data_IF_546861789762
#
_entry.id   IF_546861789762
#
_cell.length_a   1.000
_cell.length_b   1.000
_cell.length_c   1.000
_cell.angle_alpha   90.00
_cell.angle_beta   90.00
_cell.angle_gamma   90.00
#
_symmetry.space_group_name_H-M   'P 1'
#
loop_
_entity.id
_entity.type
_entity.pdbx_description
1 polymer ?
#
# COMPACT_ATOMS: atom_id res chain seq x y z
N UNK A 1 46.07 -19.56 -24.16
CA UNK A 1 46.38 -18.90 -22.89
C UNK A 1 45.74 -18.35 -21.51
N UNK A 2 45.82 -18.79 -20.74
CA UNK A 2 44.66 -18.54 -19.47
C UNK A 2 45.34 -16.91 -18.89
N UNK A 3 44.40 -16.66 -19.44
CA UNK A 3 44.37 -15.11 -18.47
C UNK A 3 43.55 -14.82 -17.33
N UNK A 4 44.39 -15.70 -16.41
CA UNK A 4 44.01 -15.74 -14.55
C UNK A 4 43.91 -14.65 -14.30
N UNK A 5 42.37 -14.12 -14.40
CA UNK A 5 42.08 -13.42 -13.26
C UNK A 5 42.52 -13.73 -12.32
N UNK A 6 43.68 -13.04 -10.97
CA UNK A 6 43.48 -13.31 -10.17
C UNK A 6 42.57 -13.61 -8.58
N UNK A 7 42.10 -14.55 -8.40
CA UNK A 7 41.08 -14.95 -7.53
C UNK A 7 41.27 -14.37 -5.85
N UNK A 8 42.31 -13.47 -5.67
CA UNK A 8 43.12 -13.05 -4.43
C UNK A 8 42.10 -11.49 -4.68
N UNK A 9 40.60 -11.93 -4.21
CA UNK A 9 40.10 -10.23 -3.88
C UNK A 9 40.46 -9.56 -2.49
N UNK A 10 41.58 -9.16 -2.47
CA UNK A 10 42.24 -9.37 -1.35
C UNK A 10 41.35 -8.28 -0.26
N UNK A 11 41.23 -8.26 1.40
CA UNK A 11 40.75 -7.39 1.87
C UNK A 11 41.60 -6.34 1.98
N UNK A 12 41.44 -5.32 2.45
CA UNK A 12 41.52 -3.85 2.31
C UNK A 12 41.09 -3.02 3.75
N UNK A 13 41.76 -2.31 4.31
CA UNK A 13 41.32 -1.52 5.40
C UNK A 13 41.01 -0.19 5.19
N UNK A 14 39.63 0.36 5.11
CA UNK A 14 39.69 1.80 5.03
C UNK A 14 39.55 2.30 6.12
N UNK A 15 40.72 3.13 5.92
CA UNK A 15 41.10 4.26 6.72
C UNK A 15 40.03 5.58 6.99
N UNK A 16 39.72 6.00 8.29
CA UNK A 16 38.28 6.78 8.53
C UNK A 16 37.45 6.06 8.67
N UNK A 17 37.32 4.80 8.55
CA UNK A 17 35.96 3.97 8.44
C UNK A 17 36.28 2.66 9.73
N UNK A 18 35.26 3.15 10.73
CA UNK A 18 35.26 2.12 11.43
C UNK A 18 34.24 1.39 11.50
N UNK A 19 34.62 0.19 12.21
CA UNK A 19 33.61 -0.60 12.48
C UNK A 19 32.58 -0.53 13.54
N UNK A 20 31.71 -1.42 13.90
CA UNK A 20 30.90 -1.23 15.50
C UNK A 20 31.61 -1.36 16.83
N UNK A 21 32.64 -2.44 16.36
CA UNK A 21 33.86 -2.54 17.45
C UNK A 21 34.46 -1.43 17.06
N UNK A 22 35.72 -0.59 17.49
CA UNK A 22 36.54 0.24 17.45
C UNK A 22 37.31 0.16 16.04
N UNK A 23 37.54 -1.33 15.79
CA UNK A 23 38.22 -1.98 14.43
C UNK A 23 38.09 -0.72 13.09
N UNK A 24 39.49 -1.11 12.23
CA UNK A 24 39.07 -0.13 11.06
C UNK A 24 38.35 -1.33 9.90
N UNK A 25 37.45 -0.79 8.98
CA UNK A 25 36.20 -1.12 8.36
C UNK A 25 37.36 -2.29 7.09
N UNK A 26 36.72 -3.56 7.26
CA UNK A 26 37.86 -4.76 6.45
C UNK A 26 36.51 -4.32 4.59
N UNK A 27 37.21 -4.13 3.95
CA UNK A 27 36.77 -4.49 2.54
C UNK A 27 37.14 -5.10 1.44
N UNK A 28 36.58 -6.33 0.78
CA UNK A 28 36.52 -6.95 0.50
C UNK A 28 36.22 -7.12 -1.10
N UNK A 29 36.34 -6.01 -1.64
CA UNK A 29 36.23 -5.94 -3.46
C UNK A 29 37.12 -5.20 -3.73
N UNK A 30 37.94 -5.33 -5.41
CA UNK A 30 39.15 -4.67 -5.48
C UNK A 30 38.88 -3.25 -5.86
N UNK A 31 40.13 -2.66 -5.91
CA UNK A 31 40.31 -0.97 -5.91
C UNK A 31 39.75 -0.68 -7.06
N UNK A 32 39.38 -1.05 -7.89
CA UNK A 32 38.43 -0.44 -8.94
C UNK A 32 37.48 -0.53 -9.11
N UNK A 33 36.70 -1.27 -7.90
CA UNK A 33 34.80 -0.84 -7.78
C UNK A 33 35.02 0.51 -6.33
N UNK A 34 36.09 0.96 -5.73
CA UNK A 34 36.30 1.71 -4.14
C UNK A 34 35.90 3.28 -4.70
N UNK A 35 35.40 3.91 -5.69
CA UNK A 35 35.39 4.86 -5.74
C UNK A 35 33.86 5.63 -4.86
N UNK A 36 32.86 4.54 -4.56
CA UNK A 36 31.78 4.74 -3.72
C UNK A 36 31.17 3.40 -2.85
N UNK A 37 31.76 3.48 -1.18
CA UNK A 37 31.46 2.49 -0.32
C UNK A 37 30.06 3.20 -0.26
N UNK A 38 29.48 2.20 -0.69
CA UNK A 38 27.42 2.12 -0.09
C UNK A 38 27.45 1.14 0.96
N UNK A 39 27.71 1.45 2.57
CA UNK A 39 27.57 0.37 3.73
C UNK A 39 25.98 -0.05 3.49
N UNK A 40 25.36 0.82 2.69
CA UNK A 40 23.53 0.51 2.72
C UNK A 40 23.38 -0.62 1.57
N UNK A 41 24.07 -0.85 0.86
CA UNK A 41 23.88 -1.45 -0.23
C UNK A 41 23.02 -3.18 -0.08
N UNK A 42 23.43 -3.81 1.02
CA UNK A 42 22.80 -5.20 1.29
C UNK A 42 22.23 -5.10 2.96
N UNK A 43 22.04 -3.74 3.46
CA UNK A 43 20.92 -3.77 4.49
C UNK A 43 19.49 -4.08 3.88
N UNK A 44 18.69 -4.74 4.44
CA UNK A 44 17.45 -5.34 4.52
C UNK A 44 16.90 -3.74 4.68
N UNK A 45 15.80 -2.81 3.81
CA UNK A 45 15.40 -2.50 4.20
C UNK A 45 14.57 -2.23 5.30
N UNK A 46 14.12 -0.99 6.04
CA UNK A 46 13.44 -0.81 7.24
C UNK A 46 11.68 -1.55 6.18
N UNK A 47 11.24 -2.14 7.48
CA UNK A 47 9.29 -2.72 7.09
C UNK A 47 8.54 -1.27 7.19
N UNK A 48 8.24 -0.86 6.05
CA UNK A 48 7.09 0.09 5.87
C UNK A 48 5.88 -0.49 6.76
N UNK A 49 5.13 0.33 7.85
CA UNK A 49 3.82 0.08 8.23
C UNK A 49 3.13 0.07 6.89
N UNK A 50 1.80 -0.88 7.58
CA UNK A 50 0.98 -1.04 6.43
C UNK A 50 0.45 0.25 5.97
N UNK A 51 -0.23 0.89 6.66
CA UNK A 51 -1.02 1.93 5.77
C UNK A 51 -0.04 3.13 5.38
N UNK A 52 1.47 2.95 5.48
CA UNK A 52 2.15 3.96 4.81
C UNK A 52 3.01 3.37 3.09
N UNK A 53 2.00 1.77 3.34
CA UNK A 53 2.48 1.32 1.97
C UNK A 53 2.09 1.87 0.64
N UNK A 54 3.20 2.08 -0.57
CA UNK A 54 1.91 2.45 -1.93
C UNK A 54 0.72 1.58 -1.98
N UNK A 55 -0.20 2.00 -2.42
CA UNK A 55 -1.04 0.85 -3.07
C UNK A 55 -0.58 -0.29 -3.95
N UNK A 56 -0.66 -0.93 -3.49
CA UNK A 56 -0.24 -2.27 -4.25
C UNK A 56 -1.40 -3.08 -5.09
N UNK A 57 -1.36 -2.22 -6.70
CA UNK A 57 -2.35 -2.84 -7.88
C UNK A 57 -2.05 -4.33 -7.55
N UNK A 58 -3.01 -4.87 -6.54
CA UNK A 58 -3.71 -6.23 -6.70
C UNK A 58 -4.18 -6.84 -8.19
N UNK A 59 -3.66 -8.13 -8.63
CA UNK A 59 -4.48 -8.38 -9.55
C UNK A 59 -6.05 -8.73 -9.24
N UNK A 60 -6.94 -8.47 -10.01
CA UNK A 60 -8.25 -8.37 -9.03
C UNK A 60 -8.75 -9.89 -9.51
N UNK A 61 -8.35 -10.88 -8.97
CA UNK A 61 -8.56 -12.16 -9.42
C UNK A 61 -10.57 -12.28 -9.01
N UNK A 62 -11.02 -12.25 -10.47
CA UNK A 62 -12.35 -12.10 -10.52
C UNK A 62 -12.95 -13.45 -10.09
N UNK A 63 -13.47 -13.16 -9.00
CA UNK A 63 -14.17 -14.87 -8.30
C UNK A 63 -15.58 -15.36 -9.05
N UNK A 64 -15.94 -14.45 -10.06
CA UNK A 64 -17.45 -14.95 -10.68
C UNK A 64 -17.05 -15.48 -12.18
N UNK A 65 -17.69 -16.24 -13.13
CA UNK A 65 -17.70 -16.87 -14.41
C UNK A 65 -18.12 -15.35 -15.00
N UNK A 66 -17.44 -15.41 -16.66
CA UNK A 66 -17.37 -14.82 -17.37
C UNK A 66 -19.17 -14.08 -17.75
N UNK A 67 -20.06 -14.86 -17.62
CA UNK A 67 -21.86 -14.92 -18.11
C UNK A 67 -22.04 -14.36 -17.04
N UNK A 68 -21.73 -14.48 -15.77
CA UNK A 68 -21.91 -14.00 -14.60
C UNK A 68 -21.44 -12.09 -14.62
N UNK A 69 -20.65 -11.72 -14.91
CA UNK A 69 -20.03 -10.66 -15.06
C UNK A 69 -20.87 -9.72 -15.95
N UNK A 70 -20.95 -10.36 -17.07
CA UNK A 70 -21.80 -9.65 -18.30
C UNK A 70 -22.89 -9.23 -17.72
N UNK A 71 -23.83 -10.11 -17.02
CA UNK A 71 -24.68 -10.03 -16.77
C UNK A 71 -25.32 -8.80 -15.67
N UNK A 72 -24.21 -9.02 -14.57
CA UNK A 72 -24.18 -7.47 -13.86
C UNK A 72 -23.86 -6.92 -14.23
N UNK A 73 -22.76 -6.54 -15.42
CA UNK A 73 -22.07 -5.13 -16.07
C UNK A 73 -23.72 -4.88 -16.23
N UNK A 74 -24.87 -5.25 -17.48
CA UNK A 74 -25.80 -5.18 -17.99
C UNK A 74 -26.88 -4.85 -16.75
N UNK A 75 -27.06 -5.55 -15.46
CA UNK A 75 -27.66 -4.41 -14.90
C UNK A 75 -27.50 -3.64 -14.35
N UNK A 76 -25.98 -3.39 -14.01
CA UNK A 76 -26.01 -2.43 -13.24
C UNK A 76 -25.78 -0.87 -14.02
N UNK A 77 -25.77 -0.94 -14.94
CA UNK A 77 -25.86 0.00 -16.56
C UNK A 77 -27.40 -0.13 -16.30
N UNK A 78 -28.26 -0.40 -16.43
CA UNK A 78 -29.71 -0.53 -16.69
C UNK A 78 -30.12 0.18 -15.13
N UNK A 79 -29.58 0.06 -14.21
CA UNK A 79 -29.76 0.34 -13.38
C UNK A 79 -29.36 2.19 -12.49
N UNK A 80 -28.24 2.07 -13.29
CA UNK A 80 -27.54 3.80 -13.20
C UNK A 80 -28.45 4.48 -14.32
N UNK A 81 -29.14 4.26 -15.32
CA UNK A 81 -30.19 4.91 -16.41
C UNK A 81 -31.15 5.11 -16.10
N UNK A 82 -31.66 4.05 -15.14
CA UNK A 82 -33.73 3.89 -14.92
C UNK A 82 -33.67 4.41 -13.21
N UNK A 83 -32.97 3.98 -12.43
CA UNK A 83 -33.05 3.69 -11.08
C UNK A 83 -32.16 4.64 -10.06
N UNK A 84 -31.16 5.06 -10.47
CA UNK A 84 -30.34 5.31 -9.16
C UNK A 84 -30.26 7.06 -9.06
N UNK A 85 -30.70 7.70 -9.91
CA UNK A 85 -30.47 9.16 -10.02
C UNK A 85 -31.89 9.45 -9.13
N UNK A 86 -33.25 8.72 -8.92
CA UNK A 86 -34.73 8.81 -8.16
C UNK A 86 -33.83 7.73 -6.99
N UNK A 87 -33.27 6.93 -7.32
CA UNK A 87 -32.72 6.30 -5.92
C UNK A 87 -32.14 7.43 -4.83
N UNK A 88 -31.13 7.45 -4.96
CA UNK A 88 -30.41 8.60 -4.28
C UNK A 88 -31.02 9.68 -4.22
N UNK A 89 -31.49 10.42 -4.57
CA UNK A 89 -32.89 11.51 -4.48
C UNK A 89 -33.66 10.96 -3.46
N UNK A 90 -34.46 9.94 -3.58
CA UNK A 90 -35.10 9.29 -2.73
C UNK A 90 -34.41 9.34 -0.86
N UNK A 91 -33.24 8.81 -1.16
CA UNK A 91 -32.08 8.40 0.23
C UNK A 91 -32.15 10.12 0.23
N UNK A 92 -31.45 10.43 -0.58
CA UNK A 92 -31.00 12.07 -0.11
C UNK A 92 -32.53 12.67 0.63
N UNK A 93 -33.19 12.91 0.65
CA UNK A 93 -34.42 13.23 1.06
C UNK A 93 -34.94 12.75 2.07
N UNK A 94 -35.01 10.92 2.00
CA UNK A 94 -34.64 10.71 3.48
C UNK A 94 -33.95 10.42 4.60
N UNK A 95 -32.69 10.69 4.15
CA UNK A 95 -31.58 11.03 5.31
C UNK A 95 -31.72 12.40 5.32
N UNK A 96 -32.06 13.82 4.96
CA UNK A 96 -32.31 15.04 5.03
C UNK A 96 -33.07 14.89 6.07
N UNK A 97 -34.03 14.41 5.69
CA UNK A 97 -35.55 14.30 6.84
C UNK A 97 -35.47 13.42 7.98
N UNK A 98 -34.66 12.11 7.70
CA UNK A 98 -34.21 11.77 9.19
C UNK A 98 -33.29 12.52 10.20
N UNK A 99 -32.43 13.60 9.36
CA UNK A 99 -31.31 14.79 10.10
C UNK A 99 -32.60 15.60 10.77
N UNK A 100 -33.52 16.00 10.18
CA UNK A 100 -34.62 17.28 10.88
C UNK A 100 -35.14 16.54 11.83
N UNK A 101 -35.49 14.93 11.88
CA UNK A 101 -36.56 13.84 12.58
C UNK A 101 -35.53 13.63 13.85
N UNK A 102 -34.37 13.27 13.52
CA UNK A 102 -33.36 13.15 14.70
C UNK A 102 -33.12 14.21 15.52
N UNK A 103 -33.81 15.56 15.62
CA UNK A 103 -33.93 16.49 16.37
C UNK A 103 -35.25 16.48 16.86
N UNK A 104 -36.49 15.86 16.04
CA UNK A 104 -37.56 16.00 17.17
C UNK A 104 -38.30 14.58 17.87
N UNK A 105 -37.00 13.58 17.14
CA UNK A 105 -37.57 11.78 18.03
C UNK A 105 -36.56 12.31 19.76
N UNK A 106 -35.44 12.83 19.14
CA UNK A 106 -34.32 13.33 21.00
C UNK A 106 -35.75 13.82 21.66
N UNK A 107 -36.61 14.76 21.37
CA UNK A 107 -37.87 15.40 22.62
C UNK A 107 -38.64 14.07 22.83
N UNK A 108 -39.45 13.44 21.74
CA UNK A 108 -40.27 12.63 21.93
C UNK A 108 -40.22 10.74 22.45
N UNK A 109 -38.42 10.56 22.26
CA UNK A 109 -38.45 9.17 22.92
C UNK A 109 -38.42 9.84 24.63
N UNK A 110 -38.29 10.72 25.17
CA UNK A 110 -38.11 10.92 26.58
C UNK A 110 -39.29 10.87 26.85
N UNK A 111 -40.47 10.90 26.08
CA UNK A 111 -41.80 10.64 26.93
C UNK A 111 -42.85 9.22 26.18
N UNK A 112 -42.32 8.54 26.51
CA UNK A 112 -42.58 6.94 26.01
C UNK A 112 -41.33 6.04 27.12
N UNK A 113 -41.17 6.30 27.85
CA UNK A 113 -40.77 5.50 29.43
C UNK A 113 -41.79 5.87 30.81
N UNK A 114 -42.38 5.45 30.36
CA UNK A 114 -43.96 5.10 31.56
C UNK A 114 -45.08 4.05 30.96
#
# INVERSE_FOLDING_TARGET
MSFRHSRFGGTFAVKNFKLISENDLIYHKSKCEMEDIYLHANKRPKKKAKNRKPLIDREVKRRSTLSIRLGLKELCIQFLENCYNHLMYAVKVLVFITQEFLSDFGERACMAFF
#
